data_IF_746603007393
#
_entry.id   IF_746603007393
#
_cell.length_a   1.000
_cell.length_b   1.000
_cell.length_c   1.000
_cell.angle_alpha   90.00
_cell.angle_beta   90.00
_cell.angle_gamma   90.00
#
_symmetry.space_group_name_H-M   'P 1'
#
loop_
_entity.id
_entity.type
_entity.pdbx_description
1 polymer ?
#
# COMPACT_ATOMS: atom_id res chain seq x y z
N UNK A 1 -6.32 34.30 5.37
CA UNK A 1 -6.67 32.94 5.49
C UNK A 1 -5.23 32.35 6.51
N UNK A 2 -6.00 31.94 7.65
CA UNK A 2 -5.10 31.84 8.72
C UNK A 2 -5.07 30.42 8.71
N UNK A 3 -3.95 29.55 8.08
CA UNK A 3 -3.91 28.45 8.32
C UNK A 3 -3.39 27.98 9.67
N UNK A 4 -4.60 26.89 10.01
CA UNK A 4 -4.24 26.56 11.55
C UNK A 4 -3.41 25.55 11.59
N UNK A 5 -2.39 26.03 12.78
CA UNK A 5 -0.81 24.48 12.54
C UNK A 5 -1.69 23.38 13.29
N UNK A 6 -1.05 22.80 11.77
CA UNK A 6 -1.25 21.12 11.98
C UNK A 6 -0.10 20.89 13.09
N UNK A 7 -0.41 20.40 14.28
CA UNK A 7 0.42 19.30 15.20
C UNK A 7 0.71 18.12 14.73
N UNK A 8 2.28 18.49 14.27
CA UNK A 8 3.11 17.52 14.40
C UNK A 8 3.03 16.22 15.99
N UNK A 9 3.07 14.62 15.64
CA UNK A 9 3.22 14.20 16.53
C UNK A 9 3.97 13.10 16.13
N UNK A 10 5.22 12.65 17.41
CA UNK A 10 6.54 11.36 16.92
C UNK A 10 6.00 10.09 16.99
N UNK A 11 6.49 9.20 16.56
CA UNK A 11 6.29 7.96 16.61
C UNK A 11 6.20 7.62 18.06
N UNK A 12 7.49 7.83 18.85
CA UNK A 12 7.52 7.64 20.67
C UNK A 12 5.89 8.30 21.18
N UNK A 13 5.84 9.71 20.75
CA UNK A 13 4.20 9.81 21.59
C UNK A 13 2.95 9.44 20.81
N UNK A 14 3.00 8.66 19.88
CA UNK A 14 1.49 7.89 19.29
C UNK A 14 1.47 7.01 19.80
N UNK A 15 2.88 6.10 20.34
CA UNK A 15 2.53 4.90 20.47
C UNK A 15 2.14 5.08 22.46
N UNK A 16 2.68 5.97 22.82
CA UNK A 16 2.23 6.26 24.34
C UNK A 16 0.59 6.50 24.52
N UNK A 17 0.27 7.80 23.31
CA UNK A 17 -0.73 7.73 23.66
C UNK A 17 -1.67 6.33 22.73
N UNK A 18 -1.42 5.37 21.96
CA UNK A 18 -2.06 3.72 21.57
C UNK A 18 -2.12 3.15 23.21
N UNK A 19 -1.29 3.52 24.00
CA UNK A 19 -1.25 2.51 25.13
C UNK A 19 -1.83 3.18 26.41
N UNK A 20 -2.31 4.13 26.72
CA UNK A 20 -2.32 4.83 27.57
C UNK A 20 -3.95 5.11 28.20
N UNK A 21 -4.24 5.84 26.95
CA UNK A 21 -5.78 6.38 27.06
C UNK A 21 -6.73 5.60 26.09
N UNK A 22 -7.79 6.86 25.50
CA UNK A 22 -8.77 6.41 24.58
C UNK A 22 -7.84 6.78 23.22
N UNK A 23 -7.87 5.56 22.19
CA UNK A 23 -6.71 5.74 21.48
C UNK A 23 -7.55 6.93 19.83
N UNK A 24 -6.50 7.46 19.41
CA UNK A 24 -6.87 8.86 18.48
C UNK A 24 -7.71 8.00 17.08
N UNK A 25 -8.08 8.32 16.24
CA UNK A 25 -8.79 7.72 15.05
C UNK A 25 -7.81 7.71 14.04
N UNK A 26 -6.98 6.80 13.53
CA UNK A 26 -5.70 7.08 12.74
C UNK A 26 -6.29 7.07 11.31
N UNK A 27 -5.53 7.45 10.64
CA UNK A 27 -6.45 7.94 9.36
C UNK A 27 -4.83 7.81 8.10
N UNK A 28 -4.59 6.49 7.72
CA UNK A 28 -3.82 5.87 6.71
C UNK A 28 -4.29 6.90 5.13
N UNK A 29 -3.56 7.64 4.87
CA UNK A 29 -4.26 8.96 3.64
C UNK A 29 -2.80 8.29 2.01
N UNK A 30 -2.47 6.87 2.16
CA UNK A 30 -1.78 6.12 1.50
C UNK A 30 -2.37 5.34 0.60
N UNK A 31 -2.35 4.69 -0.62
CA UNK A 31 -2.71 3.95 -1.32
C UNK A 31 -3.37 2.75 -1.10
N UNK A 32 -4.43 2.33 -1.40
CA UNK A 32 -4.16 0.76 -0.59
C UNK A 32 -3.63 -0.10 -1.15
N UNK A 33 -2.82 0.14 -1.62
CA UNK A 33 -1.64 -1.16 -1.69
C UNK A 33 -0.85 -0.99 -1.07
N UNK A 34 -0.19 0.27 -0.80
CA UNK A 34 0.61 0.85 0.45
C UNK A 34 -0.05 0.24 1.53
N UNK A 35 -1.11 0.66 2.11
CA UNK A 35 -1.48 0.24 3.40
C UNK A 35 -1.92 -1.22 4.20
N UNK A 36 -2.05 -2.01 2.33
CA UNK A 36 -1.81 -3.68 2.51
C UNK A 36 -1.01 -3.93 2.87
N UNK A 37 0.05 -3.55 2.33
CA UNK A 37 1.57 -3.77 2.64
C UNK A 37 1.85 -3.96 3.83
N UNK A 38 1.93 -2.67 4.75
CA UNK A 38 2.59 -2.39 6.11
C UNK A 38 1.38 -0.90 6.61
N UNK A 39 1.06 -1.36 7.47
CA UNK A 39 0.21 -0.46 8.39
C UNK A 39 -0.53 -0.16 9.44
N UNK A 40 -0.29 1.07 10.57
CA UNK A 40 -0.45 1.06 12.03
C UNK A 40 -2.03 0.22 12.16
N UNK A 41 -1.35 -0.55 13.15
CA UNK A 41 -3.06 -1.33 14.24
C UNK A 41 -4.16 -0.72 14.00
N UNK A 42 -4.95 -0.59 13.99
CA UNK A 42 -6.11 0.54 14.22
C UNK A 42 -6.56 1.41 12.78
N UNK A 43 -5.37 1.61 12.45
CA UNK A 43 -5.32 2.91 11.27
C UNK A 43 -6.47 1.97 10.36
N UNK A 44 -7.09 3.46 9.66
CA UNK A 44 -8.04 3.50 8.46
C UNK A 44 -7.42 3.53 7.08
N UNK A 45 -7.84 2.77 6.37
CA UNK A 45 -7.17 3.64 4.84
C UNK A 45 -8.16 4.63 4.17
N UNK A 46 -7.95 5.86 4.04
CA UNK A 46 -8.42 7.00 3.09
C UNK A 46 -7.82 7.39 2.41
N UNK A 47 -7.14 7.32 0.91
CA UNK A 47 -6.24 7.63 0.60
C UNK A 47 -6.44 9.00 0.24
N UNK A 48 -5.90 9.83 -0.24
CA UNK A 48 -5.60 11.68 -0.17
C UNK A 48 -6.81 12.08 -1.34
N UNK A 49 -6.87 11.60 -2.48
CA UNK A 49 -7.46 11.21 -3.87
C UNK A 49 -8.81 11.33 -3.21
N UNK A 50 -9.44 9.74 -2.60
CA UNK A 50 -10.53 10.23 -2.19
C UNK A 50 -11.11 11.03 -0.77
N UNK A 51 -10.14 11.44 -0.22
CA UNK A 51 -10.24 12.46 1.01
C UNK A 51 -10.58 13.94 0.59
N UNK A 52 -9.71 13.95 -0.15
CA UNK A 52 -9.89 15.55 -0.96
C UNK A 52 -11.69 15.60 -1.96
N UNK A 53 -11.64 14.50 -2.70
CA UNK A 53 -13.09 14.51 -3.77
C UNK A 53 -14.31 14.10 -2.39
N UNK A 54 -14.05 13.79 -1.39
CA UNK A 54 -15.34 13.22 -0.36
C UNK A 54 -14.99 13.62 1.18
N UNK A 55 -14.46 14.78 1.07
CA UNK A 55 -14.24 15.35 2.44
C UNK A 55 -15.07 15.47 3.18
N UNK A 56 -16.45 16.20 3.03
CA UNK A 56 -17.38 16.91 3.62
C UNK A 56 -17.98 15.53 4.14
N UNK A 57 -18.34 14.71 3.34
CA UNK A 57 -18.98 12.88 3.99
C UNK A 57 -17.98 12.54 4.61
N UNK A 58 -16.70 12.58 4.95
CA UNK A 58 -15.63 11.76 5.56
C UNK A 58 -16.03 12.35 6.74
N UNK A 59 -16.06 14.18 7.15
CA UNK A 59 -15.83 14.88 7.72
C UNK A 59 -17.03 14.66 9.10
N UNK A 60 -18.05 14.12 8.50
CA UNK A 60 -19.38 13.60 9.85
C UNK A 60 -19.18 12.48 10.58
N UNK A 61 -18.16 11.79 9.99
CA UNK A 61 -17.47 10.61 10.93
C UNK A 61 -16.59 10.31 11.27
N UNK A 62 -15.69 11.66 11.70
CA UNK A 62 -14.41 11.59 12.03
C UNK A 62 -14.84 12.90 13.22
N UNK A 63 -14.41 12.52 14.73
CA UNK A 63 -14.51 13.15 15.77
C UNK A 63 -13.23 14.29 15.68
N UNK A 64 -12.58 14.64 17.13
CA UNK A 64 -12.13 15.91 17.34
C UNK A 64 -9.93 15.27 17.48
N UNK A 65 -10.07 13.74 17.69
CA UNK A 65 -8.93 13.38 17.51
C UNK A 65 -8.18 12.35 16.52
N UNK A 66 -7.83 13.40 15.32
CA UNK A 66 -7.47 12.25 14.43
C UNK A 66 -5.80 12.45 14.33
N UNK A 67 -5.31 11.31 13.91
CA UNK A 67 -3.79 11.70 13.54
C UNK A 67 -3.80 11.00 12.01
N UNK A 68 -3.54 11.74 11.23
CA UNK A 68 -2.76 11.32 9.88
C UNK A 68 -1.83 11.23 9.54
N UNK A 69 -1.61 9.48 8.90
CA UNK A 69 -0.09 9.25 8.42
C UNK A 69 -0.16 8.80 7.29
N UNK A 70 0.98 9.45 6.71
CA UNK A 70 1.31 8.63 5.36
C UNK A 70 2.64 8.25 5.37
N UNK A 71 2.96 8.05 3.87
CA UNK A 71 4.68 7.37 3.70
C UNK A 71 5.84 8.22 4.57
N UNK A 72 5.90 9.57 4.42
CA UNK A 72 6.79 10.58 4.94
C UNK A 72 6.66 11.87 6.10
N UNK A 73 4.79 11.68 5.66
CA UNK A 73 4.29 13.32 6.23
C UNK A 73 4.19 14.23 5.05
N UNK A 74 4.41 14.34 3.89
CA UNK A 74 3.85 14.88 2.87
C UNK A 74 2.36 15.12 2.28
N UNK A 75 1.82 13.73 2.03
CA UNK A 75 0.59 13.71 1.49
C UNK A 75 -0.63 14.20 2.81
N UNK A 76 0.32 13.86 4.50
CA UNK A 76 -0.84 13.53 5.49
C UNK A 76 -0.96 15.31 5.95
N UNK A 77 0.05 16.04 5.56
CA UNK A 77 -0.11 17.84 5.46
C UNK A 77 -0.93 17.93 4.38
N UNK A 78 -0.93 17.43 3.41
CA UNK A 78 -2.34 17.85 2.05
C UNK A 78 -3.65 17.36 2.70
N UNK A 79 -3.60 16.54 3.45
CA UNK A 79 -5.11 15.76 3.59
C UNK A 79 -5.48 16.35 5.27
N UNK A 80 -4.30 17.04 5.89
CA UNK A 80 -4.78 17.79 6.89
C UNK A 80 -5.46 19.30 6.68
N UNK A 81 -4.40 19.68 5.57
CA UNK A 81 -5.20 21.09 5.02
C UNK A 81 -6.48 21.16 4.10
N UNK A 82 -6.45 20.08 3.69
CA UNK A 82 -7.79 19.71 3.21
C UNK A 82 -9.18 19.75 4.09
N UNK A 83 -9.01 18.85 5.12
CA UNK A 83 -9.78 18.50 6.26
C UNK A 83 -10.16 19.51 7.27
N UNK A 84 -8.66 20.31 7.59
CA UNK A 84 -9.01 21.44 8.00
C UNK A 84 -9.89 23.20 7.71
N UNK A 85 -10.03 23.43 6.17
CA UNK A 85 -10.94 24.12 4.77
C UNK A 85 -12.17 23.51 5.20
N UNK A 86 -12.82 22.01 5.76
CA UNK A 86 -13.77 21.15 5.78
C UNK A 86 -14.34 21.45 7.03
N UNK A 87 -13.69 22.07 8.04
CA UNK A 87 -13.96 22.58 9.37
C UNK A 87 -13.76 21.43 10.30
N UNK A 88 -12.94 20.35 10.24
CA UNK A 88 -11.94 19.73 11.30
C UNK A 88 -10.71 20.18 11.98
N UNK A 89 -11.04 21.20 12.99
CA UNK A 89 -9.81 22.05 13.62
C UNK A 89 -9.30 20.33 14.46
N UNK A 90 -8.17 20.94 14.96
CA UNK A 90 -7.31 19.88 15.81
C UNK A 90 -6.67 18.79 15.15
N UNK A 91 -6.50 18.31 13.75
CA UNK A 91 -5.66 17.40 12.69
C UNK A 91 -4.04 17.09 13.19
N UNK A 92 -3.94 16.05 13.60
CA UNK A 92 -2.55 15.66 13.91
C UNK A 92 -1.75 15.10 12.98
N UNK A 93 -0.40 14.85 12.52
CA UNK A 93 0.25 14.21 11.45
C UNK A 93 1.39 13.92 12.00
N UNK A 94 1.60 11.95 11.63
CA UNK A 94 2.37 11.72 12.49
C UNK A 94 4.30 12.05 11.47
N UNK A 95 4.55 12.29 12.50
CA UNK A 95 6.24 13.08 12.00
C UNK A 95 7.15 12.04 11.36
N UNK A 96 7.47 11.69 10.14
CA UNK A 96 7.88 11.18 9.44
C UNK A 96 7.30 9.78 8.73
N UNK A 97 6.10 10.33 9.33
CA UNK A 97 5.05 9.04 8.70
C UNK A 97 5.43 7.56 9.04
N UNK A 98 4.81 6.08 8.25
CA UNK A 98 5.30 5.33 8.41
C UNK A 98 6.94 4.96 8.32
N UNK A 99 7.75 5.36 8.06
CA UNK A 99 9.18 5.30 8.10
C UNK A 99 9.68 5.19 9.34
N UNK A 100 9.22 6.34 9.89
CA UNK A 100 9.57 6.55 11.21
C UNK A 100 8.95 5.50 11.99
N UNK A 101 7.82 5.73 11.79
CA UNK A 101 7.21 3.89 12.27
C UNK A 101 7.68 3.44 12.93
N UNK A 102 7.86 2.53 11.35
CA UNK A 102 8.94 0.89 11.23
C UNK A 102 10.36 1.49 11.82
N UNK A 103 11.56 2.54 11.21
CA UNK A 103 12.43 2.46 11.91
C UNK A 103 12.43 2.48 13.36
N UNK A 104 11.02 3.09 14.01
CA UNK A 104 11.27 2.74 15.71
C UNK A 104 10.88 1.90 16.21
N UNK A 105 10.37 0.62 14.92
CA UNK A 105 10.15 -0.52 15.72
C UNK A 105 8.92 -1.22 15.92
N UNK A 106 7.87 -0.19 16.01
CA UNK A 106 6.45 -0.23 16.45
C UNK A 106 5.63 -1.35 15.97
N UNK A 107 4.50 -1.56 16.04
CA UNK A 107 4.13 -2.89 16.15
C UNK A 107 3.46 -2.12 14.57
N UNK A 108 3.19 -3.38 13.72
CA UNK A 108 2.98 -2.93 12.48
C UNK A 108 2.12 -4.18 11.55
N UNK A 109 0.25 -3.88 10.82
CA UNK A 109 -0.04 -5.02 10.67
C UNK A 109 0.50 -4.96 9.24
N UNK A 110 1.39 -6.31 8.83
CA UNK A 110 1.89 -6.67 7.81
C UNK A 110 0.75 -7.48 6.59
N UNK A 111 0.46 -6.99 5.91
CA UNK A 111 -0.61 -7.62 4.49
C UNK A 111 0.54 -9.15 3.97
N UNK A 112 -0.22 -10.10 3.37
CA UNK A 112 0.48 -11.18 2.92
C UNK A 112 1.48 -10.76 2.22
N UNK A 113 2.97 -11.12 2.32
CA UNK A 113 4.28 -10.59 1.61
C UNK A 113 4.10 -11.37 0.04
N UNK A 114 3.56 -10.14 -1.03
CA UNK A 114 3.20 -10.53 -2.13
C UNK A 114 4.57 -10.43 -2.77
N UNK A 115 5.07 -11.59 -3.40
CA UNK A 115 6.11 -11.74 -4.10
C UNK A 115 6.30 -11.16 -5.24
N UNK A 116 7.54 -10.15 -5.51
CA UNK A 116 7.69 -9.34 -6.92
C UNK A 116 7.43 -10.10 -8.15
N UNK A 117 6.64 -9.69 -9.19
CA UNK A 117 6.37 -9.93 -10.07
C UNK A 117 7.51 -10.67 -11.19
N UNK A 118 8.73 -10.28 -10.69
CA UNK A 118 10.17 -10.34 -11.46
C UNK A 118 10.40 -11.56 -10.74
N UNK A 119 10.78 -11.89 -9.41
CA UNK A 119 10.93 -13.02 -8.18
C UNK A 119 9.82 -14.32 -9.13
N UNK A 120 8.18 -14.14 -9.41
CA UNK A 120 7.58 -15.36 -9.84
C UNK A 120 8.06 -15.60 -11.40
N UNK A 121 8.64 -14.60 -12.23
CA UNK A 121 8.76 -14.65 -13.47
C UNK A 121 9.91 -15.43 -13.61
N UNK A 122 11.27 -15.19 -12.96
CA UNK A 122 12.34 -15.50 -12.61
C UNK A 122 11.87 -17.41 -12.37
N UNK A 123 11.56 -17.05 -11.29
CA UNK A 123 10.77 -18.60 -10.79
C UNK A 123 10.43 -20.07 -11.67
N UNK A 124 9.19 -19.21 -12.44
CA UNK A 124 8.37 -20.35 -13.67
C UNK A 124 9.42 -20.46 -14.70
N UNK A 125 10.30 -19.63 -15.21
CA UNK A 125 11.25 -19.76 -16.33
C UNK A 125 12.13 -20.56 -15.75
N UNK A 126 13.05 -20.43 -14.86
CA UNK A 126 13.98 -20.86 -14.37
C UNK A 126 13.20 -22.63 -14.35
N UNK A 127 12.46 -23.33 -13.47
CA UNK A 127 11.44 -24.52 -13.67
C UNK A 127 11.39 -24.76 -14.77
N UNK A 128 10.92 -24.16 -16.32
CA UNK A 128 9.98 -24.75 -16.87
C UNK A 128 11.41 -25.13 -17.90
N UNK A 129 13.10 -24.72 -17.74
CA UNK A 129 14.24 -24.80 -18.40
C UNK A 129 14.87 -25.87 -18.12
N UNK A 130 14.44 -25.80 -16.37
CA UNK A 130 15.17 -27.04 -15.51
C UNK A 130 14.42 -28.92 -15.78
N UNK A 131 13.34 -28.25 -15.93
CA UNK A 131 12.41 -29.34 -16.43
C UNK A 131 12.96 -30.09 -17.73
N UNK A 132 12.57 -29.54 -18.53
CA UNK A 132 12.85 -29.16 -19.81
C UNK A 132 14.29 -29.92 -20.69
N UNK A 133 15.15 -29.64 -19.54
CA UNK A 133 16.82 -29.87 -19.33
C UNK A 133 16.63 -31.35 -19.09
N UNK A 134 16.18 -31.63 -18.01
CA UNK A 134 16.15 -33.26 -17.12
C UNK A 134 15.33 -33.75 -18.03
N UNK A 135 14.05 -33.60 -18.27
CA UNK A 135 13.59 -34.26 -19.13
C UNK A 135 14.19 -34.88 -20.61
N UNK A 136 15.28 -33.96 -21.10
CA UNK A 136 16.29 -34.19 -22.39
C UNK A 136 16.91 -35.18 -22.34
N UNK A 137 17.25 -35.76 -21.20
CA UNK A 137 18.06 -36.71 -20.65
C UNK A 137 17.48 -38.18 -20.74
N UNK A 138 15.98 -38.66 -20.87
CA UNK A 138 15.09 -39.31 -21.04
C UNK A 138 14.59 -39.36 -22.14
N UNK A 139 14.23 -38.21 -22.76
CA UNK A 139 13.46 -38.01 -24.06
C UNK A 139 14.57 -36.92 -24.90
N UNK A 140 14.98 -37.71 -26.37
CA UNK A 140 15.79 -37.11 -26.91
C UNK A 140 15.13 -35.83 -27.68
N UNK A 141 13.76 -35.35 -27.45
CA UNK A 141 13.11 -34.20 -28.23
C UNK A 141 12.90 -33.30 -27.64
N UNK A 142 12.60 -33.81 -25.64
CA UNK A 142 12.61 -32.69 -25.08
C UNK A 142 12.82 -31.53 -24.64
N UNK A 143 14.47 -31.75 -25.35
CA UNK A 143 15.14 -30.34 -25.16
C UNK A 143 15.30 -29.24 -25.94
N UNK A 144 13.83 -29.59 -26.94
CA UNK A 144 13.54 -28.63 -27.69
C UNK A 144 12.94 -27.37 -27.33
N UNK A 145 12.09 -27.85 -25.97
CA UNK A 145 10.76 -27.08 -25.17
C UNK A 145 11.75 -26.06 -24.43
N UNK A 146 12.78 -26.63 -24.22
CA UNK A 146 13.43 -25.87 -22.58
C UNK A 146 14.21 -24.66 -24.04
N UNK A 147 14.88 -24.84 -24.99
CA UNK A 147 15.87 -24.56 -25.91
C UNK A 147 15.07 -23.26 -26.74
N UNK A 148 13.68 -23.24 -26.56
CA UNK A 148 12.66 -22.23 -27.42
C UNK A 148 12.21 -21.45 -26.36
N UNK A 149 11.93 -22.01 -25.06
CA UNK A 149 11.69 -20.91 -24.07
C UNK A 149 12.75 -20.56 -23.21
N UNK A 150 14.47 -20.44 -23.40
CA UNK A 150 15.23 -20.17 -23.37
C UNK A 150 15.46 -18.76 -24.11
N UNK A 151 15.38 -19.15 -25.87
CA UNK A 151 15.67 -18.30 -26.67
C UNK A 151 14.52 -16.99 -26.81
N UNK A 152 13.40 -17.14 -26.25
CA UNK A 152 12.33 -16.21 -25.86
C UNK A 152 12.32 -15.09 -24.89
N UNK A 153 13.26 -15.80 -23.98
CA UNK A 153 13.30 -14.88 -22.49
C UNK A 153 14.71 -14.01 -23.00
N UNK A 154 15.88 -14.45 -23.52
CA UNK A 154 17.12 -13.85 -23.83
C UNK A 154 16.45 -12.77 -24.81
N UNK A 155 15.57 -12.97 -25.99
CA UNK A 155 14.94 -11.90 -26.93
C UNK A 155 14.31 -10.95 -26.03
N UNK A 156 13.09 -11.41 -24.90
CA UNK A 156 13.07 -10.36 -24.30
C UNK A 156 13.13 -9.34 -23.28
N UNK A 157 14.53 -10.09 -23.22
CA UNK A 157 15.47 -8.93 -22.10
C UNK A 157 16.21 -8.53 -23.07
N UNK A 158 16.85 -8.68 -24.03
CA UNK A 158 17.30 -8.22 -25.39
C UNK A 158 16.23 -7.18 -25.36
N UNK A 159 15.58 -6.91 -25.81
CA UNK A 159 14.30 -5.88 -27.07
C UNK A 159 13.85 -4.96 -25.35
N UNK A 160 13.71 -5.08 -24.30
CA UNK A 160 13.11 -4.52 -22.98
C UNK A 160 11.72 -4.83 -23.38
N UNK A 161 11.16 -5.90 -23.67
CA UNK A 161 9.71 -5.88 -24.33
C UNK A 161 8.86 -6.92 -23.31
N UNK A 162 8.60 -6.56 -22.29
CA UNK A 162 8.06 -7.23 -20.99
C UNK A 162 6.67 -7.66 -21.55
N UNK A 163 6.44 -8.35 -22.65
CA UNK A 163 4.97 -8.90 -23.42
C UNK A 163 4.25 -9.25 -22.28
N UNK A 164 4.91 -10.27 -21.40
CA UNK A 164 4.46 -10.95 -20.50
C UNK A 164 4.05 -9.91 -18.93
N UNK A 165 4.74 -8.97 -19.03
CA UNK A 165 4.43 -8.39 -18.00
C UNK A 165 3.27 -7.09 -18.22
N UNK A 166 3.40 -6.54 -19.19
CA UNK A 166 1.90 -5.97 -20.03
C UNK A 166 0.99 -6.57 -20.05
N UNK A 167 0.97 -8.13 -20.13
CA UNK A 167 -0.02 -8.72 -20.16
C UNK A 167 -0.53 -9.34 -18.93
N UNK A 168 0.12 -9.56 -17.93
CA UNK A 168 -0.19 -9.75 -16.47
C UNK A 168 -0.76 -8.83 -15.30
N UNK A 169 -0.22 -7.41 -15.88
CA UNK A 169 -0.91 -6.48 -15.36
C UNK A 169 -2.64 -6.08 -15.57
N UNK A 170 -3.01 -6.50 -17.01
CA UNK A 170 -4.36 -6.59 -17.19
C UNK A 170 -5.06 -7.51 -16.33
N UNK A 171 -5.08 -8.61 -15.77
CA UNK A 171 -5.20 -9.83 -14.97
C UNK A 171 -5.79 -9.19 -13.91
N UNK A 172 -7.62 -9.88 -13.31
CA UNK A 172 -7.91 -8.89 -12.42
C UNK A 172 -7.26 -8.93 -10.94
N UNK A 173 -6.27 -9.99 -10.62
CA UNK A 173 -5.68 -9.92 -9.29
C UNK A 173 -4.61 -8.93 -9.25
N UNK A 174 -3.85 -8.45 -10.54
CA UNK A 174 -2.74 -7.54 -10.59
C UNK A 174 -2.99 -6.06 -10.33
N UNK A 175 -4.89 -5.59 -10.86
CA UNK A 175 -5.46 -4.76 -10.75
C UNK A 175 -5.30 -4.15 -8.70
N UNK A 176 -4.93 -3.07 -8.69
CA UNK A 176 -4.30 -2.64 -7.25
C UNK A 176 -5.97 -2.75 -6.74
N UNK A 177 -6.35 -2.88 -5.21
CA UNK A 177 -7.74 -2.35 -4.68
C UNK A 177 -8.50 -1.26 -4.82
N UNK A 178 -9.62 -1.37 -5.24
CA UNK A 178 -10.22 0.14 -5.79
C UNK A 178 -10.75 0.74 -4.52
N UNK A 179 -10.40 1.93 -4.19
CA UNK A 179 -11.49 2.38 -2.85
C UNK A 179 -12.57 2.76 -3.27
N UNK A 180 -13.65 2.32 -2.64
CA UNK A 180 -15.32 2.61 -2.86
C UNK A 180 -15.59 3.27 -1.64
N UNK A 181 -16.23 4.24 -1.74
CA UNK A 181 -16.18 5.10 -0.48
C UNK A 181 -16.97 4.75 0.44
N UNK A 182 -17.62 3.83 0.08
CA UNK A 182 -19.57 3.46 1.23
C UNK A 182 -18.15 2.27 1.96
N UNK A 183 -17.54 1.77 1.30
CA UNK A 183 -16.51 0.48 1.65
C UNK A 183 -15.98 1.90 3.17
N UNK A 184 -15.13 2.66 2.86
CA UNK A 184 -14.80 3.96 3.61
C UNK A 184 -15.41 4.28 4.76
N UNK A 185 -16.76 4.67 4.83
CA UNK A 185 -17.88 5.03 5.49
C UNK A 185 -17.83 3.97 6.32
N UNK A 186 -18.27 2.97 5.50
CA UNK A 186 -19.08 1.50 6.91
C UNK A 186 -17.69 1.35 7.70
N UNK A 187 -16.66 1.45 7.27
CA UNK A 187 -15.35 1.34 8.17
C UNK A 187 -15.42 1.61 8.91
N UNK A 188 -15.75 3.37 8.71
CA UNK A 188 -15.38 4.65 10.13
C UNK A 188 -16.98 4.61 11.25
N UNK A 189 -17.61 4.07 10.40
CA UNK A 189 -18.93 3.72 11.38
C UNK A 189 -19.06 2.55 12.59
N UNK A 190 -18.62 1.28 12.29
CA UNK A 190 -18.59 0.25 12.68
C UNK A 190 -17.78 0.10 14.43
N UNK A 191 -17.08 1.44 14.42
CA UNK A 191 -16.45 1.66 15.74
C UNK A 191 -16.92 2.84 16.35
N UNK A 192 -17.68 3.56 15.89
CA UNK A 192 -18.87 4.39 16.89
C UNK A 192 -19.89 3.96 17.92
#
# INVERSE_FOLDING_TARGET
MSTTPTTTLTPAALQRLLATGPAPRLLDVRTPGEFQTSHIPGAYNVPLDTLREHRAEILAHLDEDVVLICRSGGRAAQAGEALAEAGLPNLRVLDGGMMAWEMAGAPVNQGPKRWDLERQVRLVAGSIVLTSGIAGLFVRRAHLVGTAVGAGLTFAALSNTCAMGMMLSKLPYNRGPRTDIRTVIASLREQS
#
